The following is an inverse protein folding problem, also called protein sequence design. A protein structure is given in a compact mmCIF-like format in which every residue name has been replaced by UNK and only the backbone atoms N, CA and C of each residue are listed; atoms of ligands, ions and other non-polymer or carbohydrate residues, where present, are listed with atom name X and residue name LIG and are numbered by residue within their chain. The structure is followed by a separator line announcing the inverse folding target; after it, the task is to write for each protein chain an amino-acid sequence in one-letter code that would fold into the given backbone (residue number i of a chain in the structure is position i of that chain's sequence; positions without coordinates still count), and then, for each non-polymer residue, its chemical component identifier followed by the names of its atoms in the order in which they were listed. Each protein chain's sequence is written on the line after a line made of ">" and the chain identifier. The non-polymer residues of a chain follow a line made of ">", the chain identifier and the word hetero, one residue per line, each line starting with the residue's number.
data_IF_927434761542
#
_entry.id   IF_927434761542
#
_cell.length_a   1.000
_cell.length_b   1.000
_cell.length_c   1.000
_cell.angle_alpha   90.00
_cell.angle_beta   90.00
_cell.angle_gamma   90.00
#
_symmetry.space_group_name_H-M   'P 1'
#
loop_
_entity.id
_entity.type
_entity.pdbx_description
1 polymer ?
#
# COMPACT_ATOMS: atom_id res chain seq x y z
N UNK A 1 1.69 9.99 -49.51
CA UNK A 1 0.67 9.05 -49.82
C UNK A 1 -0.44 9.42 -48.88
N UNK A 2 -1.47 9.82 -49.35
CA UNK A 2 -2.62 9.84 -48.15
C UNK A 2 -3.72 8.45 -48.72
N UNK A 3 -3.74 7.57 -47.31
CA UNK A 3 -4.70 6.60 -47.85
C UNK A 3 -6.21 6.87 -47.28
N UNK A 4 -7.29 7.40 -47.21
CA UNK A 4 -8.69 7.74 -46.93
C UNK A 4 -8.93 5.86 -46.69
N UNK A 5 -8.99 5.93 -45.59
CA UNK A 5 -10.23 4.28 -45.02
C UNK A 5 -11.36 4.76 -44.91
N UNK A 6 -12.75 4.05 -45.53
CA UNK A 6 -13.43 5.16 -44.93
C UNK A 6 -14.55 2.96 -44.12
N UNK A 7 -14.84 3.13 -42.88
CA UNK A 7 -15.32 1.92 -42.27
C UNK A 7 -16.26 2.45 -41.59
N UNK A 8 -17.96 1.71 -42.02
CA UNK A 8 -18.86 1.83 -41.06
C UNK A 8 -18.72 1.61 -39.86
N UNK A 9 -18.99 2.60 -38.46
CA UNK A 9 -19.26 2.13 -37.37
C UNK A 9 -20.16 0.76 -37.34
N UNK A 10 -19.70 -0.48 -36.16
CA UNK A 10 -20.23 -0.91 -36.22
C UNK A 10 -20.69 -1.71 -34.59
N UNK A 11 -21.23 -2.34 -34.00
CA UNK A 11 -21.71 -2.23 -32.79
C UNK A 11 -21.10 -3.88 -32.54
N UNK A 12 -19.71 -3.62 -32.42
CA UNK A 12 -18.99 -5.21 -31.78
C UNK A 12 -19.09 -5.65 -30.51
N UNK A 13 -19.63 -6.65 -30.54
CA UNK A 13 -19.73 -7.35 -28.99
C UNK A 13 -17.83 -7.66 -28.80
N UNK A 14 -17.54 -7.43 -27.79
CA UNK A 14 -16.07 -8.02 -27.15
C UNK A 14 -16.30 -9.09 -26.54
N UNK A 15 -15.07 -9.95 -28.06
CA UNK A 15 -14.95 -11.52 -27.48
C UNK A 15 -13.96 -11.81 -26.50
N UNK A 16 -12.92 -10.65 -26.10
CA UNK A 16 -12.06 -11.16 -25.43
C UNK A 16 -11.94 -10.68 -23.83
N UNK A 17 -11.73 -11.60 -22.89
CA UNK A 17 -12.29 -11.07 -21.92
C UNK A 17 -11.50 -10.16 -21.01
N UNK A 18 -11.66 -9.04 -20.21
CA UNK A 18 -11.21 -8.07 -19.61
C UNK A 18 -11.25 -8.37 -18.00
N UNK A 19 -10.09 -8.94 -17.70
CA UNK A 19 -9.81 -9.20 -16.21
C UNK A 19 -10.10 -7.79 -14.98
N UNK A 20 -10.87 -8.05 -14.28
CA UNK A 20 -10.97 -7.49 -12.97
C UNK A 20 -10.15 -6.67 -12.54
N UNK A 21 -9.46 -7.57 -11.89
CA UNK A 21 -7.99 -7.88 -11.15
C UNK A 21 -6.76 -8.30 -12.12
N UNK A 22 -6.37 -7.19 -12.59
CA UNK A 22 -4.79 -7.70 -13.60
C UNK A 22 -3.96 -7.82 -13.06
N UNK A 23 -3.63 -7.44 -12.22
CA UNK A 23 -2.62 -8.19 -10.72
C UNK A 23 -2.78 -9.52 -10.54
N UNK A 24 -3.96 -9.73 -10.22
CA UNK A 24 -3.76 -11.00 -10.10
C UNK A 24 -4.23 -12.23 -10.58
N UNK A 25 -3.45 -13.53 -10.57
CA UNK A 25 -3.57 -14.13 -11.69
C UNK A 25 -4.89 -15.34 -11.34
N UNK A 26 -5.26 -15.34 -12.52
CA UNK A 26 -6.47 -15.58 -12.65
C UNK A 26 -7.18 -17.36 -12.01
N UNK A 27 -6.13 -18.23 -11.93
CA UNK A 27 -6.32 -19.65 -11.51
C UNK A 27 -5.25 -19.91 -10.27
N UNK A 28 -6.00 -20.50 -9.09
CA UNK A 28 -4.72 -20.86 -8.17
C UNK A 28 -3.40 -21.84 -8.39
N UNK A 29 -3.08 -22.11 -9.01
CA UNK A 29 -1.76 -22.78 -9.23
C UNK A 29 -0.84 -21.80 -9.85
N UNK A 30 -1.32 -20.91 -10.59
CA UNK A 30 -0.49 -19.74 -11.09
C UNK A 30 -0.57 -18.24 -9.80
N UNK A 31 -1.69 -18.30 -8.96
CA UNK A 31 -1.76 -17.28 -7.54
C UNK A 31 -0.60 -18.13 -6.78
N UNK A 32 -0.64 -19.10 -6.62
CA UNK A 32 0.71 -19.81 -5.56
C UNK A 32 2.22 -19.40 -6.23
N UNK A 33 2.62 -20.05 -7.66
CA UNK A 33 3.86 -19.48 -8.30
C UNK A 33 3.91 -17.94 -8.45
N UNK A 34 3.04 -17.57 -8.47
CA UNK A 34 3.53 -15.66 -8.76
C UNK A 34 3.37 -15.13 -6.98
N UNK A 35 2.59 -15.78 -6.02
CA UNK A 35 2.94 -15.08 -4.73
C UNK A 35 4.29 -15.57 -4.23
N UNK A 36 4.61 -16.56 -4.21
CA UNK A 36 5.97 -16.96 -4.11
C UNK A 36 7.05 -16.61 -4.92
N UNK A 37 6.94 -16.17 -6.28
CA UNK A 37 7.94 -15.84 -6.50
C UNK A 37 8.17 -14.21 -6.12
N UNK A 38 6.92 -13.40 -6.16
CA UNK A 38 7.10 -11.86 -5.48
C UNK A 38 7.82 -12.24 -3.80
N UNK A 39 7.53 -12.56 -3.35
CA UNK A 39 7.74 -12.88 -1.78
C UNK A 39 9.43 -13.60 -1.74
N UNK A 40 9.99 -13.91 -3.01
CA UNK A 40 11.39 -14.47 -3.07
C UNK A 40 11.81 -13.17 -3.58
N UNK A 41 11.38 -12.20 -4.43
CA UNK A 41 12.38 -11.34 -4.93
C UNK A 41 12.16 -10.31 -3.91
N UNK A 42 10.98 -9.80 -3.70
CA UNK A 42 11.39 -8.94 -2.29
C UNK A 42 11.77 -9.39 -1.17
N UNK A 43 12.37 -10.44 -0.74
CA UNK A 43 12.91 -11.43 0.21
C UNK A 43 14.70 -10.97 -0.01
N UNK A 44 14.87 -11.33 -1.20
CA UNK A 44 16.18 -11.41 -1.86
C UNK A 44 16.60 -9.85 -2.00
N UNK A 45 15.70 -8.98 -2.77
CA UNK A 45 16.05 -7.69 -2.73
C UNK A 45 16.25 -6.95 -1.23
N UNK A 46 15.51 -7.31 -0.38
CA UNK A 46 15.59 -6.78 1.48
C UNK A 46 17.20 -7.44 1.61
N UNK A 47 17.65 -8.75 1.77
CA UNK A 47 18.26 -9.21 2.28
C UNK A 47 19.68 -8.40 1.60
N UNK A 48 19.85 -8.70 0.30
CA UNK A 48 20.95 -7.77 -0.07
C UNK A 48 20.96 -6.43 -0.05
N UNK A 49 19.87 -5.82 0.48
CA UNK A 49 20.14 -4.31 1.30
C UNK A 49 20.82 -4.57 2.65
N UNK A 50 20.24 -5.69 3.36
CA UNK A 50 21.04 -5.60 4.63
C UNK A 50 22.59 -6.19 4.13
N UNK A 51 22.82 -7.15 3.52
CA UNK A 51 24.38 -7.04 3.60
C UNK A 51 24.77 -5.81 3.10
N UNK A 52 24.47 -5.35 1.90
CA UNK A 52 25.31 -4.16 1.34
C UNK A 52 25.44 -2.65 2.63
N UNK A 53 24.39 -2.71 3.13
CA UNK A 53 24.60 -1.72 4.20
C UNK A 53 25.35 -2.28 5.55
N UNK A 54 25.18 -3.57 5.84
CA UNK A 54 25.51 -3.95 7.02
C UNK A 54 24.97 -3.89 8.51
N UNK A 55 23.68 -3.37 7.69
CA UNK A 55 22.69 -3.15 9.30
C UNK A 55 22.44 -4.36 9.93
N UNK A 56 22.82 -4.02 11.49
CA UNK A 56 22.35 -5.05 12.27
C UNK A 56 21.07 -5.75 12.58
N UNK A 57 20.34 -4.71 12.61
CA UNK A 57 18.40 -4.74 13.03
C UNK A 57 17.96 -4.25 11.29
N UNK A 58 16.81 -4.78 11.47
CA UNK A 58 15.53 -3.93 11.09
C UNK A 58 14.59 -3.58 11.70
N UNK A 59 13.93 -2.28 11.22
CA UNK A 59 12.78 -1.93 12.47
C UNK A 59 11.75 -1.24 11.19
N UNK A 60 10.74 -2.01 12.01
CA UNK A 60 9.21 -1.61 11.12
C UNK A 60 7.77 -1.16 12.19
N UNK A 61 6.94 -0.52 11.74
CA UNK A 61 5.40 -0.35 12.10
C UNK A 61 4.87 -1.28 12.12
N UNK A 62 4.23 -1.91 12.66
CA UNK A 62 3.40 -2.69 12.86
C UNK A 62 2.41 -2.57 13.58
N UNK A 63 1.51 -1.82 12.45
CA UNK A 63 -0.40 -1.65 12.72
C UNK A 63 -1.49 -2.62 12.87
N UNK A 64 -0.75 -4.17 12.50
CA UNK A 64 -1.87 -5.41 12.72
C UNK A 64 -2.63 -4.99 11.41
N UNK A 65 -2.56 -3.65 10.39
CA UNK A 65 -3.09 -4.17 9.09
C UNK A 65 -2.14 -5.39 7.84
N UNK A 66 -2.76 -5.19 6.76
CA UNK A 66 -2.06 -6.01 6.14
C UNK A 66 -1.12 -5.51 4.75
N UNK A 67 -0.54 -4.48 4.82
CA UNK A 67 0.75 -3.99 4.17
C UNK A 67 1.58 -4.16 4.90
N UNK A 68 2.15 -3.79 7.46
CA UNK A 68 2.64 -4.12 7.96
C UNK A 68 3.27 -5.80 7.62
N UNK A 69 1.85 -6.42 7.66
CA UNK A 69 1.71 -7.73 8.09
C UNK A 69 2.65 -8.38 6.92
N UNK A 70 2.52 -8.06 5.60
CA UNK A 70 3.26 -8.31 4.21
C UNK A 70 4.64 -8.17 4.43
N UNK A 71 4.89 -6.88 5.31
CA UNK A 71 6.61 -6.14 5.06
C UNK A 71 7.16 -6.59 6.21
N UNK A 72 6.43 -7.66 7.27
CA UNK A 72 6.82 -8.19 8.36
C UNK A 72 7.19 -10.01 7.92
N UNK A 73 6.62 -10.24 7.45
CA UNK A 73 6.91 -11.54 6.65
C UNK A 73 7.97 -11.95 5.36
N UNK A 74 8.21 -10.29 4.55
CA UNK A 74 9.25 -10.15 4.06
C UNK A 74 10.84 -9.98 4.85
N UNK A 75 10.78 -9.35 5.85
CA UNK A 75 11.96 -9.26 6.81
C UNK A 75 12.23 -10.64 7.53
N UNK A 76 10.61 -11.28 7.77
CA UNK A 76 11.93 -12.94 8.24
C UNK A 76 12.00 -13.92 7.22
N UNK A 77 11.26 -14.13 6.13
CA UNK A 77 11.94 -14.45 5.11
C UNK A 77 13.49 -13.85 4.47
N UNK A 78 13.85 -12.87 4.66
CA UNK A 78 14.94 -12.55 4.51
C UNK A 78 16.34 -12.63 5.81
N UNK A 79 15.32 -12.70 6.88
CA UNK A 79 16.57 -12.65 8.04
C UNK A 79 16.61 -14.31 7.87
N UNK A 80 16.09 -15.05 7.40
CA UNK A 80 15.96 -16.59 7.39
C UNK A 80 17.38 -16.85 6.91
N UNK A 81 17.22 -15.98 5.11
CA UNK A 81 17.93 -16.67 3.60
C UNK A 81 19.44 -15.68 4.59
N UNK A 82 19.53 -14.68 5.36
CA UNK A 82 20.89 -14.72 6.17
C UNK A 82 21.62 -15.43 6.89
N UNK A 83 20.58 -16.05 7.52
CA UNK A 83 21.05 -17.06 8.73
C UNK A 83 20.91 -16.04 9.86
N UNK A 84 20.49 -15.56 9.79
CA UNK A 84 20.21 -14.38 11.33
C UNK A 84 19.17 -14.60 11.88
N UNK A 85 19.25 -14.01 13.09
CA UNK A 85 18.28 -14.17 14.11
C UNK A 85 17.24 -13.43 13.62
N UNK A 86 16.19 -14.04 13.88
CA UNK A 86 14.53 -13.26 13.82
C UNK A 86 14.31 -12.29 15.18
N UNK A 87 15.10 -12.26 16.35
CA UNK A 87 15.14 -11.04 16.88
C UNK A 87 15.94 -9.92 17.05
N UNK A 88 16.56 -9.93 15.87
CA UNK A 88 16.77 -8.38 15.15
C UNK A 88 16.22 -7.85 14.13
N UNK A 89 15.33 -8.45 14.07
CA UNK A 89 13.63 -7.80 13.66
C UNK A 89 12.86 -7.27 14.91
N UNK A 90 13.29 -5.61 14.34
CA UNK A 90 12.28 -4.83 15.95
C UNK A 90 11.32 -4.48 14.96
N UNK A 91 10.14 -5.05 15.92
CA UNK A 91 8.45 -3.99 15.60
C UNK A 91 8.32 -3.92 16.69
N UNK A 92 7.85 -2.21 16.32
CA UNK A 92 7.41 -1.33 16.94
C UNK A 92 5.99 -1.13 17.05
N UNK A 93 4.77 -1.03 17.66
CA UNK A 93 3.65 -1.08 17.74
C UNK A 93 3.89 0.45 18.57
N UNK A 94 2.51 1.58 17.99
CA UNK A 94 2.78 3.01 18.16
C UNK A 94 1.38 3.29 18.57
N UNK A 95 0.70 3.06 19.47
CA UNK A 95 -0.88 3.63 19.80
C UNK A 95 -1.07 4.78 19.80
N UNK A 96 -1.99 5.24 19.30
CA UNK A 96 -2.08 7.10 19.29
C UNK A 96 -4.07 6.86 19.64
N UNK A 97 -4.23 8.00 19.08
CA UNK A 97 -5.65 8.14 19.64
C UNK A 97 -6.74 7.53 18.36
N UNK A 98 -6.57 7.01 17.44
CA UNK A 98 -7.17 6.03 16.03
C UNK A 98 -7.01 4.42 16.62
N UNK A 99 -5.78 4.16 17.33
CA UNK A 99 -5.25 2.63 17.61
C UNK A 99 -6.38 1.59 18.17
N UNK A 100 -7.26 0.73 17.57
CA UNK A 100 -8.15 -0.02 18.19
C UNK A 100 -7.63 -1.45 18.80
N UNK A 101 -7.93 -1.79 19.96
CA UNK A 101 -7.83 -3.47 20.10
C UNK A 101 -7.61 -4.15 20.14
N UNK A 102 -7.80 -4.37 18.68
CA UNK A 102 -8.13 -5.55 17.73
C UNK A 102 -6.89 -5.66 17.24
N UNK A 103 -6.54 -4.67 16.65
CA UNK A 103 -5.29 -4.36 15.17
C UNK A 103 -3.80 -4.29 16.87
N UNK A 104 -4.26 -4.01 17.51
CA UNK A 104 -2.82 -3.58 18.57
C UNK A 104 -2.91 -5.31 19.15
N UNK A 105 -3.77 -6.07 19.33
CA UNK A 105 -3.36 -7.63 19.96
C UNK A 105 -3.24 -8.10 18.59
N UNK A 106 -3.68 -8.13 17.21
CA UNK A 106 -3.03 -8.69 15.90
C UNK A 106 -1.93 -8.39 15.92
N UNK A 107 -0.99 -7.40 15.66
CA UNK A 107 0.24 -6.84 15.71
C UNK A 107 1.07 -7.72 16.66
N UNK A 108 0.77 -7.86 18.20
CA UNK A 108 1.43 -8.65 19.16
C UNK A 108 1.29 -9.71 18.30
N UNK A 109 0.68 -10.70 18.25
CA UNK A 109 0.53 -11.88 18.32
C UNK A 109 1.07 -12.51 17.06
N UNK A 110 1.22 -12.19 16.03
CA UNK A 110 2.42 -11.94 14.86
C UNK A 110 3.27 -11.85 15.34
N UNK A 111 4.21 -11.09 16.00
CA UNK A 111 5.05 -10.86 16.38
C UNK A 111 5.60 -12.11 17.13
N UNK A 112 4.72 -12.35 17.93
CA UNK A 112 5.27 -13.50 18.73
C UNK A 112 5.23 -15.01 18.07
N UNK A 113 4.20 -15.28 17.10
CA UNK A 113 4.25 -16.13 16.35
C UNK A 113 5.16 -16.04 15.30
N UNK A 114 5.77 -14.97 14.70
CA UNK A 114 7.32 -14.96 13.81
C UNK A 114 8.12 -15.33 14.93
N UNK A 115 8.38 -14.96 15.82
CA UNK A 115 9.85 -15.26 17.09
C UNK A 115 10.58 -13.70 16.86
N UNK A 116 9.55 -12.96 16.04
CA UNK A 116 10.46 -11.27 15.94
C UNK A 116 10.52 -10.91 17.56
N UNK A 117 11.17 -9.68 17.72
CA UNK A 117 10.90 -8.30 18.64
C UNK A 117 10.15 -7.85 18.54
N UNK A 118 9.46 -7.05 19.70
CA UNK A 118 8.14 -6.11 19.63
C UNK A 118 8.13 -5.26 20.85
N UNK A 119 8.12 -4.14 20.52
CA UNK A 119 7.94 -3.39 21.44
C UNK A 119 6.79 -2.20 21.29
N UNK A 120 6.28 -1.56 22.13
CA UNK A 120 5.06 -0.76 22.49
C UNK A 120 5.86 0.43 22.51
N UNK A 121 5.77 1.81 21.68
CA UNK A 121 5.96 3.08 22.04
C UNK A 121 4.38 3.72 21.86
N UNK A 122 3.79 4.19 23.37
CA UNK A 122 2.79 5.07 23.13
C UNK A 122 3.14 6.52 22.92
N UNK A 123 2.55 6.65 21.35
CA UNK A 123 3.04 8.68 21.21
C UNK A 123 1.95 9.36 21.43
N UNK A 124 0.74 9.00 22.24
CA UNK A 124 0.15 10.15 22.40
C UNK A 124 0.49 11.30 22.68
N UNK A 125 1.33 11.55 23.99
CA UNK A 125 1.98 12.31 24.50
C UNK A 125 2.51 13.56 24.22
N UNK A 126 3.95 12.75 22.90
CA UNK A 126 4.26 13.66 22.23
C UNK A 126 3.53 14.00 20.97
N UNK A 127 2.35 13.23 20.93
CA UNK A 127 1.59 14.46 19.52
C UNK A 127 0.69 15.24 20.43
N UNK A 128 0.74 15.29 21.05
CA UNK A 128 -0.26 16.65 22.55
C UNK A 128 0.50 17.28 22.42
N UNK A 129 2.05 17.56 22.66
CA UNK A 129 3.03 18.17 23.19
C UNK A 129 2.73 19.27 21.70
N UNK A 130 3.35 18.26 20.49
CA UNK A 130 3.40 18.60 19.34
C UNK A 130 1.93 19.74 18.67
N UNK A 131 0.51 18.85 18.89
CA UNK A 131 -0.24 20.25 18.71
C UNK A 131 -0.05 21.55 19.77
N UNK A 132 0.21 21.31 20.98
CA UNK A 132 0.28 22.97 21.57
C UNK A 132 1.34 23.47 21.29
N UNK A 133 2.63 23.07 20.75
CA UNK A 133 3.69 23.79 20.08
C UNK A 133 3.35 24.62 19.06
N UNK A 134 2.36 24.08 18.13
CA UNK A 134 1.94 24.72 16.69
C UNK A 134 0.77 25.31 16.90
N UNK A 135 -0.29 25.29 18.39
CA UNK A 135 -1.61 26.08 18.24
C UNK A 135 -2.09 24.90 17.62
N UNK A 136 -2.49 23.92 17.62
CA UNK A 136 -3.51 22.99 17.21
C UNK A 136 -4.69 22.75 17.84
N UNK A 137 -5.80 22.81 17.79
CA UNK A 137 -6.89 22.03 18.49
C UNK A 137 -7.25 20.27 18.69
N UNK A 138 -6.63 19.71 19.32
CA UNK A 138 -7.37 18.41 19.43
C UNK A 138 -8.04 18.15 18.96
N UNK A 139 -9.00 18.70 19.07
CA UNK A 139 -10.96 18.37 18.58
C UNK A 139 -11.01 18.88 17.56
N UNK A 140 -10.41 19.37 16.72
CA UNK A 140 -10.23 19.55 14.93
C UNK A 140 -9.45 18.16 14.39
N UNK A 141 -10.11 17.14 14.12
CA UNK A 141 -9.56 15.98 13.26
C UNK A 141 -9.54 16.30 11.78
N UNK A 142 -8.78 17.37 11.23
CA UNK A 142 -8.15 17.45 9.79
C UNK A 142 -7.05 16.81 9.51
N UNK A 143 -6.44 17.31 8.62
CA UNK A 143 -5.02 16.55 8.01
C UNK A 143 -4.16 16.89 9.15
N UNK A 144 -4.11 17.78 9.54
CA UNK A 144 -2.95 18.38 10.39
C UNK A 144 -3.07 17.09 11.91
N UNK A 145 -3.97 16.96 12.21
CA UNK A 145 -4.37 15.70 13.44
C UNK A 145 -3.69 14.71 12.59
N UNK A 146 -4.07 14.06 11.55
CA UNK A 146 -3.64 12.89 10.95
C UNK A 146 -2.19 12.91 10.90
N UNK A 147 -1.88 14.11 10.33
CA UNK A 147 -0.32 13.86 9.50
C UNK A 147 0.88 14.49 10.94
N UNK A 148 0.35 14.48 11.82
CA UNK A 148 1.39 14.78 13.09
C UNK A 148 1.51 13.28 13.51
N UNK A 149 0.51 12.64 14.09
CA UNK A 149 0.55 11.31 14.12
C UNK A 149 1.40 10.29 13.31
N UNK A 150 1.19 10.40 12.01
CA UNK A 150 1.96 9.46 11.39
C UNK A 150 3.10 10.27 11.27
N UNK A 151 3.59 10.79 11.18
CA UNK A 151 5.18 12.02 11.18
C UNK A 151 5.86 11.36 12.55
N UNK A 152 5.34 11.03 13.60
CA UNK A 152 6.03 11.07 15.02
C UNK A 152 6.37 9.52 14.92
N UNK A 153 5.24 8.95 14.19
CA UNK A 153 5.53 7.11 14.20
C UNK A 153 6.59 7.00 13.65
N UNK A 154 7.24 7.68 12.11
CA UNK A 154 8.03 7.88 11.05
C UNK A 154 9.12 8.43 12.15
N UNK A 155 9.15 9.36 12.70
CA UNK A 155 10.19 10.10 13.68
C UNK A 155 11.19 8.61 14.64
N UNK A 156 9.94 8.02 15.71
CA UNK A 156 9.98 6.79 16.15
C UNK A 156 11.10 6.03 15.25
N UNK A 157 10.68 5.22 14.48
CA UNK A 157 11.05 4.13 14.09
C UNK A 157 11.99 4.57 13.41
N UNK A 158 12.71 6.20 12.62
CA UNK A 158 14.26 6.35 12.35
C UNK A 158 14.64 6.16 13.36
N UNK A 159 14.73 7.24 14.71
CA UNK A 159 15.62 7.15 15.43
C UNK A 159 16.17 5.71 16.71
N UNK A 160 15.22 4.93 16.61
CA UNK A 160 15.72 3.23 16.67
C UNK A 160 16.05 2.82 15.82
N UNK A 161 15.95 3.06 14.83
CA UNK A 161 16.77 2.38 13.61
C UNK A 161 18.10 2.56 13.91
N UNK A 162 18.16 4.16 14.56
CA UNK A 162 19.68 4.81 14.23
C UNK A 162 20.38 3.94 15.86
N UNK A 163 19.41 4.08 17.02
CA UNK A 163 20.34 3.61 17.76
C UNK A 163 20.56 1.88 17.94
N UNK A 164 19.93 1.20 17.10
CA UNK A 164 20.27 -0.26 16.71
C UNK A 164 21.36 -0.41 15.74
N UNK A 165 21.34 0.51 14.79
CA UNK A 165 22.53 0.52 13.49
C UNK A 165 21.37 -0.69 12.51
N UNK A 166 20.27 0.06 12.67
CA UNK A 166 19.16 -0.67 11.72
C UNK A 166 19.14 0.47 10.26
N UNK A 167 17.91 -0.59 9.65
CA UNK A 167 17.19 0.09 8.32
C UNK A 167 15.69 -0.36 8.68
N UNK A 168 14.82 1.02 8.25
CA UNK A 168 13.71 1.20 8.51
C UNK A 168 13.43 1.04 7.47
N UNK A 169 11.83 -0.27 7.50
CA UNK A 169 11.23 -0.67 6.55
C UNK A 169 9.99 0.05 6.33
N UNK A 170 9.84 0.31 5.21
CA UNK A 170 8.52 0.93 4.79
C UNK A 170 7.59 -0.40 4.27
N UNK A 171 6.23 -0.11 4.87
CA UNK A 171 5.54 -0.78 4.51
C UNK A 171 4.33 -0.66 3.37
N UNK A 172 4.49 0.57 2.43
CA UNK A 172 3.58 1.08 1.41
C UNK A 172 3.42 1.00 1.08
N UNK A 173 2.36 -0.02 -0.18
CA UNK A 173 2.03 -0.58 -1.24
C UNK A 173 2.08 0.05 -2.35
N UNK A 174 1.96 -0.17 -3.29
CA UNK A 174 2.13 0.25 -5.30
C UNK A 174 0.80 0.65 -5.28
N UNK A 175 -0.67 0.76 -5.05
CA UNK A 175 -1.68 1.14 -4.80
C UNK A 175 -1.68 2.99 -3.90
N UNK A 176 -1.40 3.15 -2.63
CA UNK A 176 -1.07 3.61 -2.22
C UNK A 176 -0.33 5.06 -2.80
N UNK A 177 1.21 4.20 -3.03
CA UNK A 177 2.01 5.32 -3.74
C UNK A 177 1.49 5.96 -5.37
N UNK A 178 0.63 5.45 -5.76
CA UNK A 178 -0.34 6.07 -7.16
C UNK A 178 -1.17 6.83 -6.62
N UNK A 179 -1.82 6.45 -6.03
CA UNK A 179 -3.26 7.83 -4.98
C UNK A 179 -2.43 8.62 -4.18
N UNK A 180 -1.21 8.55 -3.87
CA UNK A 180 -0.61 9.65 -3.16
C UNK A 180 -1.21 9.19 -1.87
N UNK A 181 -1.87 8.40 -1.48
CA UNK A 181 -2.78 7.80 0.29
C UNK A 181 -1.59 7.97 1.19
N UNK A 182 -0.98 8.50 1.88
CA UNK A 182 0.07 8.51 2.85
C UNK A 182 0.48 9.94 2.94
N UNK A 183 1.34 9.79 4.29
CA UNK A 183 1.47 11.11 5.01
C UNK A 183 2.84 11.24 4.16
N UNK A 184 3.12 12.96 3.40
CA UNK A 184 4.44 13.12 3.30
C UNK A 184 5.25 13.14 3.95
N UNK A 185 6.52 12.60 4.14
CA UNK A 185 7.81 12.74 5.08
C UNK A 185 6.97 11.85 6.59
N UNK A 186 5.85 11.08 6.36
CA UNK A 186 5.17 10.21 7.26
C UNK A 186 5.78 9.01 7.66
N UNK A 187 4.75 8.17 6.75
CA UNK A 187 4.47 7.03 6.98
C UNK A 187 4.95 6.73 4.93
N UNK A 188 5.44 7.18 4.23
CA UNK A 188 5.18 8.03 2.45
C UNK A 188 6.60 7.34 2.40
N UNK A 189 7.80 7.73 4.44
CA UNK A 189 9.30 7.57 3.97
C UNK A 189 9.64 6.35 4.97
N UNK A 190 11.09 5.72 4.22
CA UNK A 190 11.70 4.84 4.92
C UNK A 190 12.90 4.60 4.63
N UNK A 191 14.12 3.55 4.66
CA UNK A 191 14.85 3.52 4.06
C UNK A 191 14.96 2.57 2.82
N UNK A 192 13.86 1.39 3.26
CA UNK A 192 13.63 0.65 2.27
C UNK A 192 12.14 0.04 1.93
N UNK A 193 11.41 -0.15 1.32
CA UNK A 193 10.19 -0.08 1.08
C UNK A 193 9.59 -1.62 -0.01
N UNK A 194 9.79 -2.17 1.21
CA UNK A 194 9.30 -3.94 0.33
C UNK A 194 8.51 -4.18 -0.05
N UNK A 195 6.65 -3.24 0.07
CA UNK A 195 5.84 -3.27 -0.77
C UNK A 195 5.93 -2.21 -1.76
N UNK A 196 6.54 -1.43 -2.11
CA UNK A 196 6.47 -0.49 -3.22
C UNK A 196 6.03 -0.99 -4.85
N UNK A 197 6.13 -1.85 -5.22
CA UNK A 197 5.72 -2.65 -6.12
C UNK A 197 3.98 -3.52 -6.29
N UNK A 198 3.92 -3.92 -4.96
CA UNK A 198 2.67 -4.75 -5.17
C UNK A 198 1.41 -4.19 -4.71
N UNK A 199 0.80 -4.58 -5.75
CA UNK A 199 -0.90 -3.24 -5.76
C UNK A 199 -1.60 -4.41 -4.28
N UNK A 200 -2.27 -2.96 -3.81
CA UNK A 200 -3.27 -3.77 -2.98
C UNK A 200 -3.73 -4.71 -2.28
N UNK A 201 -4.62 -4.88 -4.30
CA UNK A 201 -5.40 -5.96 -4.16
C UNK A 201 -4.36 -7.21 -4.39
N UNK A 202 -3.08 -7.37 -4.94
CA UNK A 202 -2.04 -8.32 -4.68
C UNK A 202 -1.41 -8.82 -3.13
N UNK A 203 -1.69 -7.45 -2.42
CA UNK A 203 -1.16 -7.70 -0.73
C UNK A 203 -1.94 -8.79 -0.31
N UNK A 204 -3.40 -8.83 -0.39
CA UNK A 204 -4.33 -9.42 0.39
C UNK A 204 -4.10 -10.68 0.03
N UNK A 205 -3.98 -11.17 -1.70
CA UNK A 205 -3.86 -12.48 -1.59
C UNK A 205 -2.12 -12.94 -1.15
N UNK A 206 -1.32 -12.97 -1.53
CA UNK A 206 -0.15 -13.13 -1.03
C UNK A 206 -0.22 -13.09 0.93
N UNK A 207 -0.88 -12.37 1.64
CA UNK A 207 -0.79 -12.55 2.95
C UNK A 207 -1.82 -14.07 3.33
N UNK A 208 -3.37 -14.12 2.66
CA UNK A 208 -3.79 -15.19 2.17
C UNK A 208 -2.84 -16.45 1.90
N UNK A 209 -1.87 -16.42 0.72
CA UNK A 209 -0.87 -17.44 0.06
C UNK A 209 0.10 -18.13 1.61
N UNK A 210 -0.04 -17.69 1.92
CA UNK A 210 1.26 -17.53 3.36
C UNK A 210 0.31 -18.06 4.92
N UNK A 211 -1.12 -17.45 4.80
CA UNK A 211 -2.01 -18.04 5.87
C UNK A 211 -2.03 -19.56 5.72
N UNK A 212 -1.94 -19.78 4.26
CA UNK A 212 -2.83 -21.65 4.02
C UNK A 212 -1.47 -22.07 3.58
N UNK A 213 -0.42 -21.53 4.20
CA UNK A 213 0.99 -22.42 4.61
C UNK A 213 1.40 -22.60 5.77
N UNK A 214 0.76 -21.74 6.82
CA UNK A 214 1.55 -21.31 8.30
C UNK A 214 1.24 -22.61 8.82
N UNK A 215 1.67 -22.72 10.19
CA UNK A 215 1.13 -23.42 11.48
C UNK A 215 -0.43 -22.91 11.46
N UNK A 216 -0.91 -23.27 12.43
CA UNK A 216 -2.48 -23.34 13.03
C UNK A 216 -2.26 -22.02 13.96
N UNK A 217 -1.58 -21.93 14.66
CA UNK A 217 -1.71 -20.55 15.30
C UNK A 217 -1.07 -19.37 14.65
N UNK A 218 -0.56 -19.07 13.68
CA UNK A 218 0.02 -17.80 12.59
C UNK A 218 -1.15 -17.91 11.87
N UNK A 219 -1.55 -19.40 11.36
CA UNK A 219 -3.00 -19.04 10.38
C UNK A 219 -3.82 -18.10 10.90
N UNK A 220 -4.35 -18.52 12.23
CA UNK A 220 -5.73 -17.73 12.63
C UNK A 220 -5.38 -16.25 12.69
N UNK A 221 -4.17 -16.10 13.13
CA UNK A 221 -4.22 -14.43 13.43
C UNK A 221 -3.67 -13.66 11.86
N UNK A 222 -3.16 -14.00 10.94
CA UNK A 222 -3.01 -14.25 9.59
C UNK A 222 -4.81 -13.93 8.92
N UNK A 223 -5.36 -14.93 9.13
CA UNK A 223 -6.98 -15.05 8.85
C UNK A 223 -7.94 -13.41 9.44
N UNK A 224 -7.29 -13.31 10.85
CA UNK A 224 -8.47 -12.08 11.16
C UNK A 224 -7.44 -10.70 11.06
N UNK A 225 -6.39 -10.93 10.85
CA UNK A 225 -5.63 -9.70 9.69
C UNK A 225 -6.61 -9.82 8.46
N UNK A 226 -6.98 -10.42 7.47
CA UNK A 226 -7.35 -10.40 6.18
C UNK A 226 -9.28 -9.94 6.46
N UNK A 227 -9.70 -10.58 7.92
CA UNK A 227 -10.85 -10.02 8.23
C UNK A 227 -10.90 -8.20 8.52
N UNK A 228 -10.17 -8.12 8.85
CA UNK A 228 -10.00 -6.38 9.27
C UNK A 228 -10.09 -5.29 8.51
N UNK A 229 -11.13 -4.67 8.25
CA UNK A 229 -11.17 -3.37 7.08
C UNK A 229 -9.68 -2.82 7.21
N UNK A 230 -9.77 -2.46 6.06
CA UNK A 230 -8.48 -1.41 5.72
C UNK A 230 -8.47 -0.34 6.19
N UNK A 231 -7.56 0.61 7.40
CA UNK A 231 -7.98 1.93 7.88
C UNK A 231 -6.68 2.41 8.55
N UNK A 232 -6.22 4.06 8.60
CA UNK A 232 -5.32 4.40 8.39
C UNK A 232 -5.06 4.51 10.07
N UNK A 233 -6.31 4.24 10.88
CA UNK A 233 -6.27 4.62 12.52
C UNK A 233 -5.72 5.53 13.16
N UNK A 234 -5.69 6.96 12.31
CA UNK A 234 -5.80 8.49 12.67
C UNK A 234 -6.76 9.18 13.39
N UNK A 235 -7.74 8.68 12.47
CA UNK A 235 -9.15 9.34 14.32
C UNK A 235 -9.62 8.34 14.91
N UNK A 236 -9.77 8.87 15.95
CA UNK A 236 -10.27 8.03 17.33
C UNK A 236 -11.63 7.21 16.59
N UNK A 237 -11.77 6.06 17.31
CA UNK A 237 -12.43 4.89 17.39
C UNK A 237 -14.14 5.40 17.52
N UNK A 238 -14.92 4.78 16.93
CA UNK A 238 -16.51 5.48 17.31
C UNK A 238 -17.11 5.16 18.76
N UNK A 239 -18.03 5.70 18.74
CA UNK A 239 -18.70 5.19 20.28
C UNK A 239 -18.54 3.55 20.84
N UNK A 240 -18.87 2.78 19.74
CA UNK A 240 -18.58 1.39 19.88
C UNK A 240 -16.95 0.61 19.70
N UNK A 241 -16.07 1.87 19.92
CA UNK A 241 -14.48 1.43 19.52
C UNK A 241 -14.51 0.52 18.59
N UNK A 242 -15.15 0.91 17.07
CA UNK A 242 -15.21 0.16 15.87
C UNK A 242 -14.05 1.36 14.95
N UNK A 243 -13.65 0.92 13.45
CA UNK A 243 -13.13 1.52 12.62
C UNK A 243 -13.63 3.34 12.34
N UNK A 244 -13.42 3.82 12.88
CA UNK A 244 -14.07 5.19 12.52
C UNK A 244 -14.58 5.29 10.90
N UNK A 245 -13.34 5.43 10.30
CA UNK A 245 -12.82 6.07 9.40
C UNK A 245 -12.25 4.43 8.25
N UNK A 246 -12.77 4.27 6.95
CA UNK A 246 -12.64 3.34 5.96
C UNK A 246 -11.84 3.87 5.02
N UNK A 247 -10.66 3.47 4.48
CA UNK A 247 -10.00 4.16 3.44
C UNK A 247 -10.52 3.65 2.09
N UNK A 248 -11.45 3.35 1.55
CA UNK A 248 -12.06 2.85 0.55
C UNK A 248 -12.95 4.07 0.64
N UNK A 249 -14.13 4.24 1.41
CA UNK A 249 -14.97 5.13 1.83
C UNK A 249 -14.23 6.58 1.36
N UNK A 250 -13.22 7.39 1.21
CA UNK A 250 -12.27 8.53 0.77
C UNK A 250 -11.80 8.23 -0.29
N UNK A 251 -11.20 7.03 -0.22
CA UNK A 251 -10.03 6.99 -1.97
C UNK A 251 -10.95 6.44 -3.00
N UNK A 252 -11.59 5.30 -2.55
CA UNK A 252 -12.49 4.28 -3.32
C UNK A 252 -11.92 2.82 -3.39
N UNK A 253 -12.49 2.07 -4.12
CA UNK A 253 -12.36 0.76 -4.12
C UNK A 253 -11.12 0.52 -4.60
N UNK A 254 -10.21 -0.41 -3.87
CA UNK A 254 -8.43 -0.24 -4.61
C UNK A 254 -8.46 -1.26 -5.64
N UNK A 255 -9.65 -2.01 -6.03
CA UNK A 255 -9.74 -3.09 -7.44
C UNK A 255 -10.08 -1.87 -8.39
N UNK A 256 -10.71 -1.32 -8.41
CA UNK A 256 -11.11 -0.03 -9.49
C UNK A 256 -9.30 1.12 -9.72
N UNK A 257 -8.78 1.49 -8.63
CA UNK A 257 -7.98 1.95 -8.93
C UNK A 257 -6.71 1.21 -9.36
N UNK A 258 -6.29 -0.18 -8.99
CA UNK A 258 -5.52 -1.39 -9.49
C UNK A 258 -6.01 -1.60 -10.76
N UNK A 259 -6.72 -1.46 -10.87
CA UNK A 259 -7.56 -1.53 -12.65
C UNK A 259 -7.11 -0.57 -13.27
N UNK A 260 -7.33 0.90 -12.87
CA UNK A 260 -6.75 1.51 -13.87
C UNK A 260 -5.35 1.81 -14.01
N UNK A 261 -4.39 1.76 -12.35
CA UNK A 261 -3.23 1.76 -12.81
C UNK A 261 -3.00 0.89 -13.79
N UNK A 262 -2.91 -0.71 -14.06
CA UNK A 262 -2.39 -1.01 -14.64
C UNK A 262 -2.63 -1.12 -15.97
N UNK A 263 -3.88 -0.81 -16.33
CA UNK A 263 -4.10 -0.73 -18.02
C UNK A 263 -3.36 0.84 -18.41
N UNK A 264 -3.61 1.53 -17.77
CA UNK A 264 -2.30 3.03 -17.87
C UNK A 264 -1.11 3.00 -18.04
N UNK A 265 -0.51 2.46 -16.76
CA UNK A 265 1.15 2.31 -16.79
C UNK A 265 1.57 1.09 -17.51
N UNK A 266 0.98 0.27 -17.83
CA UNK A 266 1.54 -1.47 -18.87
C UNK A 266 0.87 -0.93 -20.09
N UNK A 267 -0.16 -0.49 -20.77
CA UNK A 267 -0.87 0.16 -22.32
C UNK A 267 -0.75 1.09 -22.50
N UNK A 268 -0.40 2.49 -21.48
CA UNK A 268 -0.80 3.61 -21.82
C UNK A 268 -2.60 4.04 -22.31
N UNK A 269 -3.18 3.09 -21.94
CA UNK A 269 -5.18 3.45 -21.75
C UNK A 269 -5.21 4.50 -21.31
N UNK A 270 -6.06 5.72 -22.41
CA UNK A 270 -6.39 7.01 -21.76
C UNK A 270 -8.09 6.64 -20.89
N UNK A 271 -8.46 7.69 -20.52
CA UNK A 271 -9.51 7.89 -19.35
C UNK A 271 -10.88 7.00 -20.26
N UNK A 272 -10.67 7.47 -21.60
CA UNK A 272 -12.05 6.71 -22.07
C UNK A 272 -11.68 5.19 -22.28
N UNK A 273 -10.94 5.11 -22.63
CA UNK A 273 -10.75 3.44 -22.92
C UNK A 273 -11.00 2.90 -21.59
N UNK A 274 -10.17 3.48 -20.36
CA UNK A 274 -10.16 2.71 -19.44
C UNK A 274 -11.80 2.78 -18.50
N UNK A 275 -12.60 3.80 -18.28
CA UNK A 275 -13.82 3.31 -18.45
C UNK A 275 -14.65 2.51 -19.14
N UNK A 276 -14.93 2.26 -20.67
CA UNK A 276 -15.01 1.93 -21.20
C UNK A 276 -14.75 -0.14 -20.64
N UNK A 277 -13.51 -0.32 -20.72
CA UNK A 277 -12.48 -1.68 -20.52
C UNK A 277 -13.37 -1.64 -18.45
N UNK A 278 -13.68 -0.70 -18.07
CA UNK A 278 -13.72 -1.13 -16.40
C UNK A 278 -15.78 -1.35 -16.32
N UNK A 279 -16.30 -1.30 -17.14
CA UNK A 279 -17.91 -1.30 -17.13
C UNK A 279 -17.60 -2.81 -17.67
N UNK A 280 -16.92 -3.15 -18.52
CA UNK A 280 -17.28 -4.79 -19.03
C UNK A 280 -16.18 -5.83 -17.72
N UNK A 281 -15.23 -5.01 -17.50
CA UNK A 281 -14.84 -5.91 -16.36
C UNK A 281 -15.57 -5.91 -15.23
N UNK A 282 -16.18 -4.86 -15.21
CA UNK A 282 -17.14 -5.04 -13.50
C UNK A 282 -18.82 -4.64 -13.98
N UNK A 283 -18.93 -5.78 -14.62
CA UNK A 283 -20.53 -5.85 -15.53
C UNK A 283 -21.40 -6.20 -14.24
N UNK A 284 -22.35 -5.59 -13.41
CA UNK A 284 -22.65 -6.36 -12.43
C UNK A 284 -22.86 -5.72 -10.86
N UNK A 285 -20.92 -5.23 -10.69
CA UNK A 285 -20.86 -5.11 -9.92
C UNK A 285 -20.70 -3.31 -9.29
N UNK A 286 -20.12 -2.60 -10.40
CA UNK A 286 -20.48 -1.23 -10.44
C UNK A 286 -20.88 -0.52 -11.60
N UNK A 287 -21.84 0.40 -10.94
CA UNK A 287 -22.58 0.95 -12.25
C UNK A 287 -21.69 2.07 -12.46
N UNK A 288 -22.03 3.06 -13.95
CA UNK A 288 -21.03 3.85 -14.86
C UNK A 288 -20.97 4.83 -14.15
N UNK A 289 -22.00 5.81 -12.90
CA UNK A 289 -21.48 6.49 -12.32
C UNK A 289 -20.50 6.51 -11.09
N UNK A 290 -20.42 5.36 -10.63
CA UNK A 290 -19.32 5.17 -9.55
C UNK A 290 -18.09 4.64 -10.19
N UNK A 291 -18.34 3.87 -11.52
CA UNK A 291 -16.76 3.71 -12.41
C UNK A 291 -16.71 5.44 -12.08
N UNK A 292 -16.89 5.85 -13.57
CA UNK A 292 -16.79 7.41 -13.54
C UNK A 292 -16.15 8.04 -12.53
N UNK A 293 -17.29 8.26 -11.21
CA UNK A 293 -16.43 9.07 -9.87
C UNK A 293 -15.17 8.34 -9.25
N UNK A 294 -14.68 7.31 -9.76
CA UNK A 294 -13.58 7.15 -9.18
C UNK A 294 -12.31 6.88 -10.23
N UNK A 295 -12.47 6.80 -11.30
CA UNK A 295 -11.60 7.29 -12.33
C UNK A 295 -11.46 8.85 -12.53
N UNK A 296 -12.02 9.35 -12.21
CA UNK A 296 -11.67 11.25 -12.43
C UNK A 296 -10.82 11.22 -11.03
N UNK A 297 -11.15 10.39 -9.74
CA UNK A 297 -10.63 10.48 -8.68
C UNK A 297 -9.37 9.97 -8.47
N UNK A 298 -9.03 8.95 -9.50
CA UNK A 298 -7.82 8.24 -10.08
C UNK A 298 -6.74 9.45 -10.73
N UNK A 299 -7.40 9.78 -11.73
CA UNK A 299 -6.73 10.65 -12.75
C UNK A 299 -6.32 12.18 -12.21
N UNK A 300 -7.00 12.76 -11.14
CA UNK A 300 -6.74 14.16 -10.37
C UNK A 300 -5.53 13.29 -9.66
N UNK A 301 -5.20 12.33 -8.51
CA UNK A 301 -4.65 12.07 -7.69
C UNK A 301 -3.33 11.52 -8.00
N UNK A 302 -3.80 10.69 -9.10
CA UNK A 302 -2.23 10.64 -9.96
C UNK A 302 -1.25 11.77 -10.62
N UNK A 303 -1.65 12.81 -10.40
CA UNK A 303 -1.00 13.64 -10.84
C UNK A 303 -0.63 14.33 -9.56
N UNK A 304 -1.38 14.71 -9.31
CA UNK A 304 -1.74 16.21 -7.90
C UNK A 304 -0.59 15.63 -7.26
N UNK A 305 -0.44 13.68 -6.60
CA UNK A 305 0.45 13.40 -5.81
C UNK A 305 2.12 12.96 -6.05
N UNK A 306 2.14 13.52 -7.28
CA UNK A 306 3.63 13.02 -8.24
C UNK A 306 4.95 13.59 -6.98
N UNK A 307 4.39 14.64 -6.79
CA UNK A 307 5.32 14.82 -5.64
C UNK A 307 6.30 14.00 -4.45
N UNK A 308 4.95 13.41 -3.81
CA UNK A 308 5.11 12.28 -3.03
C UNK A 308 6.06 10.61 -3.87
N UNK A 309 6.17 10.99 -4.95
CA UNK A 309 6.73 9.37 -5.84
C UNK A 309 8.10 10.13 -5.90
N UNK A 310 8.56 11.33 -6.30
CA UNK A 310 9.34 11.99 -6.31
C UNK A 310 10.90 11.61 -5.38
N UNK A 311 10.10 11.10 -4.20
CA UNK A 311 11.09 10.99 -3.31
C UNK A 311 11.29 9.79 -2.96
N UNK A 312 10.30 8.90 -2.80
CA UNK A 312 10.03 7.38 -2.72
C UNK A 312 11.35 6.60 -2.23
N UNK A 313 11.82 6.21 -1.44
CA UNK A 313 12.51 4.91 -1.32
C UNK A 313 12.85 4.17 -2.11
N UNK A 314 13.54 3.27 -2.02
CA UNK A 314 14.49 2.06 -2.97
C UNK A 314 13.38 0.92 -2.26
N UNK A 315 13.01 0.10 -3.51
CA UNK A 315 12.27 -1.24 -3.43
C UNK A 315 12.50 -1.83 -4.11
N UNK A 316 11.53 -3.16 -4.67
CA UNK A 316 12.14 -3.97 -5.37
C UNK A 316 10.99 -4.24 -6.48
N UNK A 317 11.69 -4.48 -7.49
CA UNK A 317 10.34 -4.73 -8.86
C UNK A 317 9.55 -5.95 -8.77
N UNK A 318 8.76 -6.46 -8.72
CA UNK A 318 7.91 -7.02 -8.12
C UNK A 318 7.25 -7.76 -9.70
N UNK A 319 6.73 -6.52 -10.21
CA UNK A 319 6.05 -7.01 -11.40
C UNK A 319 6.83 -5.84 -12.78
N UNK A 320 5.66 -6.11 -13.99
CA UNK A 320 5.89 -5.11 -15.04
C UNK A 320 5.74 -3.92 -14.59
N UNK A 321 4.49 -3.15 -13.50
CA UNK A 321 4.06 -2.04 -13.15
C UNK A 321 5.10 -1.58 -11.96
N UNK A 322 5.31 -0.51 -12.43
CA UNK A 322 6.14 -0.05 -11.05
C UNK A 322 5.98 1.84 -11.33
N UNK A 323 6.24 2.38 -9.92
CA UNK A 323 5.81 3.99 -9.68
C UNK A 323 7.31 4.20 -9.23
N UNK A 324 8.54 3.54 -9.27
CA UNK A 324 9.69 3.89 -9.31
C UNK A 324 10.25 5.15 -10.20
N UNK A 325 10.91 6.09 -9.55
CA UNK A 325 11.06 7.66 -10.34
C UNK A 325 12.97 7.30 -10.65
N UNK A 326 13.43 6.15 -10.39
CA UNK A 326 14.79 5.79 -10.79
C UNK A 326 14.81 5.11 -12.20
N UNK A 327 13.61 5.22 -12.98
CA UNK A 327 14.00 4.20 -14.12
C UNK A 327 12.57 4.02 -14.31
N UNK A 328 11.30 3.47 -13.61
CA UNK A 328 10.04 3.32 -14.10
C UNK A 328 9.15 4.12 -14.42
N UNK A 329 8.75 4.90 -13.61
CA UNK A 329 7.90 6.31 -13.77
C UNK A 329 8.84 7.68 -13.45
N UNK A 330 9.06 8.40 -14.45
CA UNK A 330 9.19 9.52 -14.35
C UNK A 330 8.13 10.61 -15.33
N UNK A 331 7.63 11.55 -14.23
CA UNK A 331 6.88 12.47 -14.51
C UNK A 331 7.16 13.74 -13.47
N UNK A 332 7.27 14.89 -14.04
CA UNK A 332 7.20 15.98 -13.43
C UNK A 332 6.18 16.25 -12.52
N UNK A 333 6.75 16.70 -10.94
CA UNK A 333 5.71 16.94 -10.27
C UNK A 333 4.93 18.14 -10.00
N UNK A 334 4.87 19.06 -11.27
CA UNK A 334 3.84 19.69 -11.66
C UNK A 334 3.29 19.30 -13.00
N UNK A 335 3.32 18.31 -13.37
CA UNK A 335 2.40 17.61 -14.38
C UNK A 335 1.16 17.57 -14.36
N UNK A 336 0.17 18.42 -15.08
CA UNK A 336 -0.78 18.66 -15.37
C UNK A 336 -2.15 17.69 -15.64
N UNK A 337 -2.80 17.50 -14.89
CA UNK A 337 -4.21 16.20 -15.02
C UNK A 337 -5.44 16.63 -16.07
N UNK A 338 -4.94 17.79 -16.54
CA UNK A 338 -6.01 18.52 -17.44
C UNK A 338 -6.79 17.96 -18.03
N UNK A 339 -6.00 17.67 -19.36
CA UNK A 339 -6.26 16.59 -20.25
C UNK A 339 -7.06 15.48 -20.02
N UNK A 340 -6.37 14.90 -18.83
CA UNK A 340 -7.35 13.63 -18.46
C UNK A 340 -8.79 13.63 -17.41
N UNK A 341 -8.59 14.89 -17.04
CA UNK A 341 -9.54 15.04 -16.59
C UNK A 341 -10.60 15.34 -17.19
N UNK A 342 -10.32 16.32 -18.22
CA UNK A 342 -11.06 16.87 -19.41
C UNK A 342 -11.93 15.74 -19.78
N UNK A 343 -11.11 14.67 -20.19
CA UNK A 343 -11.30 13.06 -21.01
C UNK A 343 -12.36 12.42 -20.08
N UNK A 344 -12.04 12.30 -18.93
CA UNK A 344 -12.97 11.57 -17.81
C UNK A 344 -14.36 12.76 -17.50
N UNK A 345 -13.96 13.63 -17.55
CA UNK A 345 -15.41 14.45 -17.51
C UNK A 345 -16.41 14.34 -18.60
N UNK A 346 -16.12 13.89 -19.98
CA UNK A 346 -16.96 13.89 -20.87
C UNK A 346 -17.35 12.71 -21.31
N UNK A 347 -17.18 12.30 -20.46
CA UNK A 347 -17.97 10.41 -20.28
C UNK A 347 -19.41 10.50 -20.18
#
# INVERSE_FOLDING_TARGET
>A
RQIVFHQSLRRTQLTRPIAPNPFVPPYDDQLRARAEAILRIQSQGLKKRIEHTHAKTVVLGISGGLDSTLALLVCVRAFDLCGRSRKQIQCVTMPCFGTTKRTKSNAVKLCEELGVSVQEVNITAAVRQHFADIGHDESVHDVTYENCQARERTQVLMDIANQSGGLVIGTGDLSELALGWATYNGDHMSMYAVNCSVPKTLVRYIVQYEAASSAPALQAVLLDILDTPVSPELLPADENGQIAQKTEDLVGPYELHDFFLYHTLRFGTRPRKLFRMAKYAYEGKYDDETIRHWLKTFCRRFFQQQFKRSCIPDGPKVGSVTLSPRGDWRMPSDASSRLWLSEAEAL
#
